data_IF_932745805951
#
_entry.id   IF_932745805951
#
_cell.length_a   1.000
_cell.length_b   1.000
_cell.length_c   1.000
_cell.angle_alpha   90.00
_cell.angle_beta   90.00
_cell.angle_gamma   90.00
#
_symmetry.space_group_name_H-M   'P 1'
#
loop_
_entity.id
_entity.type
_entity.pdbx_description
1 polymer ?
#
# COMPACT_ATOMS: atom_id res chain seq x y z
N UNK A 1 -42.27 27.80 76.73
CA UNK A 1 -42.94 28.47 75.10
C UNK A 1 -41.47 28.76 74.25
N UNK A 2 -41.25 28.42 73.49
CA UNK A 2 -40.35 29.61 72.51
C UNK A 2 -41.17 30.19 71.39
N UNK A 3 -40.88 31.04 71.36
CA UNK A 3 -41.42 32.14 70.55
C UNK A 3 -40.99 32.01 69.08
N UNK A 4 -42.02 31.77 68.15
CA UNK A 4 -41.74 31.32 66.62
C UNK A 4 -41.14 32.75 65.77
N UNK A 5 -40.32 32.72 65.89
CA UNK A 5 -39.87 34.19 64.84
C UNK A 5 -40.36 34.56 63.62
N UNK A 6 -41.39 35.02 63.66
CA UNK A 6 -42.15 36.02 62.14
C UNK A 6 -40.78 35.85 60.68
N UNK A 7 -40.42 35.23 60.11
CA UNK A 7 -40.20 35.37 59.19
C UNK A 7 -41.08 35.77 57.97
N UNK A 8 -40.03 37.51 57.53
CA UNK A 8 -40.94 38.21 57.39
C UNK A 8 -40.95 37.93 55.79
N UNK A 9 -41.86 37.86 54.79
CA UNK A 9 -41.96 37.17 53.78
C UNK A 9 -41.42 37.54 52.48
N UNK A 10 -41.03 39.06 52.74
CA UNK A 10 -39.70 39.56 51.80
C UNK A 10 -38.45 38.92 52.19
N UNK A 11 -38.56 38.28 52.92
CA UNK A 11 -36.84 37.14 53.24
C UNK A 11 -37.07 36.05 52.55
N UNK A 12 -38.05 35.43 52.47
CA UNK A 12 -38.33 34.25 51.63
C UNK A 12 -38.36 34.45 50.80
N UNK A 13 -39.20 35.44 49.63
CA UNK A 13 -38.68 36.14 48.34
C UNK A 13 -37.51 36.11 47.78
N UNK A 14 -36.38 36.75 48.74
CA UNK A 14 -35.16 36.88 48.55
C UNK A 14 -34.40 35.59 48.13
N UNK A 15 -34.76 34.64 49.32
CA UNK A 15 -34.35 32.76 49.10
C UNK A 15 -34.96 32.52 47.78
N UNK A 16 -36.16 32.29 47.59
CA UNK A 16 -36.48 32.18 46.16
C UNK A 16 -35.95 31.86 45.27
N UNK A 17 -35.69 33.76 44.68
CA UNK A 17 -35.14 34.38 43.70
C UNK A 17 -33.65 33.60 43.25
N UNK A 18 -32.87 33.83 44.88
CA UNK A 18 -31.36 33.44 44.99
C UNK A 18 -31.27 31.98 44.72
N UNK A 19 -32.48 30.59 45.06
CA UNK A 19 -32.12 29.64 44.60
C UNK A 19 -32.58 29.38 42.93
N UNK A 20 -33.67 30.56 42.17
CA UNK A 20 -33.38 30.34 41.23
C UNK A 20 -32.35 30.42 39.94
N UNK A 21 -31.60 31.49 40.53
CA UNK A 21 -30.41 32.40 40.08
C UNK A 21 -29.18 31.58 39.55
N UNK A 22 -29.27 30.55 41.84
CA UNK A 22 -28.84 29.26 41.30
C UNK A 22 -28.83 28.51 40.36
N UNK A 23 -29.85 27.59 40.29
CA UNK A 23 -30.51 27.01 39.65
C UNK A 23 -30.38 27.33 37.84
N UNK A 24 -30.36 28.30 37.60
CA UNK A 24 -30.04 29.07 35.92
C UNK A 24 -28.79 29.02 36.01
N UNK A 25 -27.92 29.59 36.80
CA UNK A 25 -26.17 29.63 36.76
C UNK A 25 -25.77 28.35 36.63
N UNK A 26 -26.34 27.55 37.84
CA UNK A 26 -25.76 26.09 37.07
C UNK A 26 -26.30 25.58 35.56
N UNK A 27 -27.61 25.54 35.23
CA UNK A 27 -28.18 25.33 34.25
C UNK A 27 -27.15 25.79 32.77
N UNK A 28 -26.76 27.08 32.99
CA UNK A 28 -25.25 27.87 32.16
C UNK A 28 -24.59 27.26 31.87
N UNK A 29 -23.78 27.07 32.86
CA UNK A 29 -22.49 26.61 32.85
C UNK A 29 -22.75 25.23 32.77
N UNK A 30 -23.90 24.46 32.78
CA UNK A 30 -23.60 22.81 32.54
C UNK A 30 -24.25 22.89 30.88
N UNK A 31 -24.64 23.53 30.24
CA UNK A 31 -25.26 24.21 28.76
C UNK A 31 -23.87 24.58 28.22
N UNK A 32 -22.91 25.00 29.00
CA UNK A 32 -21.25 25.85 28.27
C UNK A 32 -20.46 24.66 27.92
N UNK A 33 -20.56 23.26 29.01
CA UNK A 33 -19.52 22.45 28.87
C UNK A 33 -20.27 21.21 27.97
N UNK A 34 -21.24 21.09 27.43
CA UNK A 34 -21.66 20.17 26.75
C UNK A 34 -21.00 20.07 25.57
N UNK A 35 -19.92 19.67 24.96
CA UNK A 35 -19.18 19.47 23.97
C UNK A 35 -20.17 18.75 22.54
N UNK A 36 -20.48 19.19 21.59
CA UNK A 36 -21.48 18.57 20.84
C UNK A 36 -20.76 18.30 19.64
N UNK A 37 -20.53 17.17 18.76
CA UNK A 37 -20.01 16.66 17.40
C UNK A 37 -21.22 16.55 16.87
N UNK A 38 -21.01 17.66 15.46
CA UNK A 38 -22.00 17.04 14.42
C UNK A 38 -21.56 16.21 13.53
N UNK A 39 -22.73 14.59 13.20
CA UNK A 39 -22.23 13.36 12.60
C UNK A 39 -22.06 13.92 11.39
N UNK A 40 -20.41 13.63 10.19
CA UNK A 40 -20.72 14.14 8.79
C UNK A 40 -20.07 12.93 7.98
N UNK A 41 -20.57 12.51 7.24
CA UNK A 41 -20.10 11.34 6.25
C UNK A 41 -18.54 12.04 6.14
N UNK A 42 -17.84 11.16 5.86
CA UNK A 42 -16.02 11.17 5.34
C UNK A 42 -15.34 9.82 4.75
N UNK A 43 -14.69 9.84 3.96
CA UNK A 43 -14.02 8.66 3.43
C UNK A 43 -12.65 8.14 4.74
N UNK A 44 -13.24 7.33 4.77
CA UNK A 44 -11.92 6.90 5.93
C UNK A 44 -10.98 5.30 5.54
N UNK A 45 -9.72 5.56 5.20
CA UNK A 45 -9.00 4.78 4.72
C UNK A 45 -7.87 4.07 6.20
N UNK A 46 -8.15 2.87 6.47
CA UNK A 46 -7.84 2.56 7.80
C UNK A 46 -6.09 1.85 7.37
N UNK A 47 -5.20 1.94 7.34
CA UNK A 47 -3.82 1.42 6.88
C UNK A 47 -3.20 0.72 8.00
N UNK A 48 -1.84 -0.19 8.17
CA UNK A 48 -1.15 0.01 8.91
C UNK A 48 0.47 -0.09 8.27
N UNK A 49 1.58 0.28 8.92
CA UNK A 49 3.19 0.42 8.41
C UNK A 49 3.91 -0.84 8.83
N UNK A 50 3.60 -2.13 8.01
CA UNK A 50 4.57 -3.12 8.03
C UNK A 50 6.04 -3.16 7.50
N UNK A 51 7.08 -3.35 8.09
CA UNK A 51 8.41 -3.77 7.54
C UNK A 51 8.32 -5.03 6.76
N UNK A 52 8.35 -5.05 5.23
CA UNK A 52 8.23 -6.41 4.52
C UNK A 52 9.54 -6.95 4.17
N UNK A 53 9.40 -7.86 3.83
CA UNK A 53 10.90 -8.50 2.80
C UNK A 53 9.60 -9.31 1.56
N UNK A 54 10.09 -8.79 0.26
CA UNK A 54 9.68 -8.98 -0.62
C UNK A 54 10.35 -10.15 -1.76
N UNK A 55 9.34 -11.06 -2.18
CA UNK A 55 9.71 -12.16 -2.36
C UNK A 55 8.92 -12.73 -3.71
N UNK A 56 9.81 -13.11 -4.82
CA UNK A 56 9.40 -12.96 -6.20
C UNK A 56 10.97 -14.21 -7.00
N UNK A 57 10.11 -14.53 -8.02
CA UNK A 57 11.04 -15.30 -8.50
C UNK A 57 11.88 -14.56 -9.41
N UNK A 58 13.06 -14.59 -9.29
CA UNK A 58 14.24 -13.77 -9.68
C UNK A 58 15.58 -14.83 -10.32
N UNK A 59 16.04 -14.44 -12.29
CA UNK A 59 16.41 -14.93 -12.71
C UNK A 59 17.99 -14.30 -12.48
N UNK A 60 18.94 -15.13 -12.95
CA UNK A 60 20.82 -14.34 -12.79
C UNK A 60 21.00 -15.13 -13.98
N UNK A 61 21.28 -13.88 -14.91
CA UNK A 61 21.82 -14.44 -16.49
C UNK A 61 23.18 -13.95 -16.17
N UNK A 62 24.15 -15.26 -16.51
CA UNK A 62 25.48 -15.39 -15.92
C UNK A 62 26.20 -15.47 -17.74
N UNK A 63 27.44 -14.88 -17.97
CA UNK A 63 28.23 -15.21 -18.85
C UNK A 63 29.31 -16.81 -18.36
N UNK A 64 28.90 -17.36 -19.68
CA UNK A 64 29.79 -18.75 -19.54
C UNK A 64 30.73 -18.40 -20.45
N UNK A 65 31.09 -17.21 -21.21
CA UNK A 65 32.31 -16.74 -21.80
C UNK A 65 33.16 -15.82 -21.31
N UNK A 66 34.42 -15.65 -21.54
CA UNK A 66 35.39 -14.22 -21.41
C UNK A 66 34.89 -13.35 -22.48
N UNK A 67 34.89 -11.96 -22.30
CA UNK A 67 34.61 -11.09 -23.30
C UNK A 67 33.93 -9.71 -23.22
N UNK A 68 33.59 -9.12 -24.14
CA UNK A 68 33.57 -7.81 -23.77
C UNK A 68 31.82 -7.76 -23.67
N UNK A 69 31.09 -7.21 -22.94
CA UNK A 69 29.34 -7.39 -23.28
C UNK A 69 28.87 -6.05 -23.87
N UNK A 70 28.10 -6.30 -24.03
CA UNK A 70 27.09 -5.35 -25.22
C UNK A 70 25.54 -5.70 -24.66
N UNK A 71 25.14 -4.84 -23.88
CA UNK A 71 23.73 -4.81 -23.78
C UNK A 71 22.44 -4.54 -24.76
N UNK A 72 21.54 -5.33 -25.09
CA UNK A 72 20.24 -4.91 -25.96
C UNK A 72 19.20 -4.15 -25.44
N UNK A 73 19.15 -4.07 -23.75
CA UNK A 73 17.68 -4.26 -22.97
C UNK A 73 18.03 -3.45 -22.48
N UNK A 74 17.26 -2.29 -22.25
CA UNK A 74 17.23 -1.02 -21.15
C UNK A 74 16.89 -1.45 -19.92
N UNK A 75 17.38 -1.37 -18.40
CA UNK A 75 16.47 -1.29 -17.16
C UNK A 75 15.61 -1.40 -17.57
N UNK A 76 14.41 -1.57 -16.51
CA UNK A 76 13.56 -1.56 -16.51
C UNK A 76 12.16 -2.07 -17.71
N UNK A 77 13.37 -2.69 -18.89
CA UNK A 77 12.35 -2.77 -19.91
C UNK A 77 11.81 -4.28 -19.79
N UNK A 78 10.84 -4.19 -20.31
CA UNK A 78 10.00 -6.39 -19.93
C UNK A 78 10.06 -6.98 -21.26
N UNK A 79 10.85 -8.15 -21.00
CA UNK A 79 11.48 -8.80 -22.06
C UNK A 79 10.36 -10.08 -22.04
N UNK A 80 10.22 -10.33 -23.20
CA UNK A 80 9.83 -12.11 -23.35
C UNK A 80 10.89 -13.32 -23.34
N UNK A 81 10.45 -14.71 -22.78
CA UNK A 81 11.39 -16.05 -22.79
C UNK A 81 12.01 -15.59 -24.01
N UNK A 82 13.32 -16.20 -24.31
CA UNK A 82 14.17 -16.57 -25.49
C UNK A 82 13.80 -15.22 -25.99
N UNK A 83 13.34 -13.93 -25.67
CA UNK A 83 14.19 -12.39 -26.31
C UNK A 83 15.91 -12.44 -25.84
N UNK A 84 16.65 -11.87 -26.60
CA UNK A 84 18.36 -11.80 -26.84
C UNK A 84 18.25 -10.78 -25.58
N UNK A 85 19.14 -10.61 -24.84
CA UNK A 85 19.02 -9.26 -23.84
C UNK A 85 20.70 -9.00 -23.61
N UNK A 86 21.47 -9.68 -24.11
CA UNK A 86 23.00 -9.36 -24.35
C UNK A 86 23.82 -10.47 -25.29
N UNK A 87 25.08 -9.75 -25.71
CA UNK A 87 26.14 -10.56 -26.31
C UNK A 87 27.57 -10.52 -25.72
N UNK A 88 27.91 -11.27 -26.10
CA UNK A 88 29.80 -11.29 -24.85
C UNK A 88 29.86 -11.77 -26.12
N UNK A 89 30.85 -10.55 -26.44
CA UNK A 89 32.07 -11.01 -27.88
C UNK A 89 33.20 -11.09 -27.53
N UNK A 90 33.91 -12.38 -28.51
CA UNK A 90 35.31 -12.76 -27.94
C UNK A 90 36.23 -11.89 -28.18
N UNK A 91 37.32 -11.56 -27.25
CA UNK A 91 38.60 -10.57 -26.96
C UNK A 91 39.23 -10.19 -28.65
N UNK A 92 38.50 -11.24 -29.71
CA UNK A 92 39.38 -11.05 -30.59
C UNK A 92 38.81 -10.07 -32.22
N UNK A 93 37.51 -9.73 -31.30
CA UNK A 93 36.79 -8.74 -32.22
C UNK A 93 37.40 -7.15 -31.73
N UNK A 94 37.65 -6.44 -32.94
CA UNK A 94 38.05 -4.96 -32.85
C UNK A 94 37.06 -4.33 -32.33
N UNK A 95 36.74 -3.21 -31.72
CA UNK A 95 36.20 -1.82 -31.06
C UNK A 95 35.73 -1.73 -32.29
N UNK A 96 36.31 -1.53 -33.41
CA UNK A 96 36.06 -0.89 -34.40
C UNK A 96 34.52 -0.95 -34.91
N UNK A 97 34.07 -2.83 -34.73
CA UNK A 97 33.00 -3.10 -35.94
C UNK A 97 32.06 -2.86 -34.86
N UNK A 98 31.69 -3.00 -33.78
CA UNK A 98 30.43 -2.15 -33.84
C UNK A 98 30.18 -1.01 -34.06
N UNK A 99 31.11 0.21 -34.07
CA UNK A 99 31.27 1.27 -34.88
C UNK A 99 30.31 0.94 -36.10
N UNK A 100 31.07 0.57 -36.78
CA UNK A 100 31.10 0.01 -38.64
C UNK A 100 29.65 -0.38 -38.61
N UNK A 101 28.96 -1.33 -37.57
CA UNK A 101 27.78 -1.62 -38.09
C UNK A 101 26.62 -0.60 -37.36
N UNK A 102 26.92 0.38 -36.99
CA UNK A 102 26.16 1.23 -36.10
C UNK A 102 25.75 2.49 -37.40
N UNK A 103 27.31 2.84 -38.42
CA UNK A 103 27.37 3.65 -39.01
C UNK A 103 26.71 2.81 -40.32
N UNK A 104 26.52 1.68 -40.29
CA UNK A 104 26.53 0.97 -41.76
C UNK A 104 24.65 0.67 -41.55
N UNK A 105 24.26 1.03 -40.22
CA UNK A 105 22.90 0.81 -40.20
C UNK A 105 22.76 2.04 -40.79
N UNK A 106 23.25 3.05 -40.13
CA UNK A 106 22.62 4.50 -40.15
C UNK A 106 22.76 4.93 -41.95
N UNK A 107 23.63 4.60 -42.13
CA UNK A 107 23.41 4.78 -44.30
C UNK A 107 22.87 4.09 -44.84
N UNK A 108 22.27 2.85 -44.26
CA UNK A 108 21.03 2.13 -44.91
C UNK A 108 19.73 2.75 -44.88
N UNK A 109 19.47 3.34 -44.02
CA UNK A 109 18.41 4.20 -43.32
C UNK A 109 18.24 5.07 -43.71
N UNK A 110 18.91 6.05 -44.13
CA UNK A 110 18.77 6.84 -44.60
C UNK A 110 18.85 7.03 -46.67
N UNK A 111 19.54 5.77 -47.20
CA UNK A 111 18.89 5.15 -48.50
C UNK A 111 17.79 4.84 -48.50
N UNK A 112 16.82 4.13 -47.46
CA UNK A 112 15.66 3.52 -47.26
C UNK A 112 14.18 4.38 -48.44
N UNK A 113 14.70 5.92 -47.75
CA UNK A 113 13.98 7.30 -47.88
C UNK A 113 13.69 7.76 -49.45
N UNK A 114 14.42 7.00 -50.39
CA UNK A 114 14.60 7.63 -51.74
C UNK A 114 14.13 6.36 -52.79
N UNK A 115 13.48 6.68 -53.53
CA UNK A 115 13.02 5.46 -54.74
C UNK A 115 13.87 6.51 -56.06
N UNK A 116 15.36 5.65 -56.27
CA UNK A 116 15.96 6.38 -57.50
C UNK A 116 16.86 4.71 -57.42
N UNK A 117 16.43 4.38 -58.88
CA UNK A 117 17.37 3.06 -59.47
C UNK A 117 18.82 3.23 -59.14
N UNK A 118 19.82 3.97 -58.98
CA UNK A 118 21.05 3.69 -58.28
C UNK A 118 20.94 3.37 -57.20
N UNK A 119 20.19 4.17 -56.20
CA UNK A 119 20.13 3.78 -54.47
C UNK A 119 20.09 2.83 -54.71
N UNK A 120 18.49 1.71 -55.16
CA UNK A 120 18.48 0.47 -54.91
C UNK A 120 19.62 -0.33 -55.33
N UNK A 121 20.48 -0.15 -56.10
CA UNK A 121 21.70 -0.95 -56.56
C UNK A 121 22.93 -0.83 -55.25
N UNK A 122 22.73 0.53 -54.60
CA UNK A 122 23.77 0.67 -53.59
C UNK A 122 23.41 -0.31 -52.26
N UNK A 123 21.97 0.18 -52.15
CA UNK A 123 21.05 -0.26 -50.66
C UNK A 123 21.48 -2.04 -50.74
N UNK A 124 21.00 -2.58 -51.61
CA UNK A 124 21.61 -3.97 -51.62
C UNK A 124 22.71 -4.63 -51.53
N UNK A 125 23.74 -3.41 -52.17
CA UNK A 125 25.03 -3.90 -51.62
C UNK A 125 25.22 -3.48 -50.29
N UNK A 126 24.74 -2.38 -49.61
CA UNK A 126 24.92 -2.19 -48.08
C UNK A 126 24.23 -2.91 -47.04
N UNK A 127 23.26 -3.51 -47.66
CA UNK A 127 22.46 -4.63 -47.27
C UNK A 127 23.26 -5.80 -47.20
N UNK A 128 24.01 -5.93 -47.77
CA UNK A 128 24.75 -7.08 -48.18
C UNK A 128 26.05 -7.32 -47.19
N UNK A 129 26.49 -6.09 -47.14
CA UNK A 129 27.69 -5.62 -46.10
C UNK A 129 27.33 -5.87 -44.82
N UNK A 130 26.33 -5.49 -44.61
CA UNK A 130 25.57 -5.69 -43.16
C UNK A 130 25.60 -7.06 -42.74
N UNK A 131 24.76 -7.70 -43.83
CA UNK A 131 24.95 -9.21 -42.89
C UNK A 131 26.15 -10.50 -42.68
N UNK A 132 27.29 -9.97 -44.30
CA UNK A 132 28.25 -10.19 -43.64
C UNK A 132 29.19 -9.57 -42.43
N UNK A 133 28.67 -8.56 -41.89
CA UNK A 133 29.17 -8.04 -40.81
C UNK A 133 28.53 -8.49 -39.16
N UNK A 134 27.37 -8.87 -39.58
CA UNK A 134 26.63 -9.37 -38.64
C UNK A 134 26.90 -10.77 -38.65
N UNK A 135 27.06 -11.49 -39.29
CA UNK A 135 27.38 -12.88 -39.27
C UNK A 135 28.68 -13.16 -38.91
N UNK A 136 30.02 -12.48 -39.08
CA UNK A 136 31.10 -12.10 -37.96
C UNK A 136 30.90 -11.72 -36.61
N UNK A 137 30.50 -11.15 -36.46
CA UNK A 137 29.52 -10.29 -35.03
C UNK A 137 29.55 -11.93 -34.50
N UNK A 138 28.34 -12.33 -35.22
CA UNK A 138 27.84 -13.68 -34.68
C UNK A 138 28.49 -15.12 -34.22
N UNK A 139 29.54 -15.40 -35.43
CA UNK A 139 29.85 -16.24 -34.79
C UNK A 139 31.28 -15.85 -34.17
N UNK A 140 31.60 -14.63 -33.52
CA UNK A 140 32.32 -14.48 -32.53
C UNK A 140 31.70 -13.97 -31.26
N UNK A 141 30.52 -14.45 -31.10
CA UNK A 141 29.93 -13.41 -29.99
C UNK A 141 29.25 -14.97 -29.43
N UNK A 142 28.52 -14.57 -28.19
CA UNK A 142 27.94 -15.49 -27.29
C UNK A 142 26.59 -14.52 -27.17
N UNK A 143 25.34 -15.47 -27.53
CA UNK A 143 23.94 -14.94 -27.32
C UNK A 143 23.73 -15.08 -25.88
N UNK A 144 22.82 -13.96 -25.30
CA UNK A 144 22.40 -14.34 -23.78
C UNK A 144 21.13 -13.69 -23.99
N UNK A 145 20.14 -14.54 -23.60
CA UNK A 145 18.60 -14.29 -23.71
C UNK A 145 17.61 -14.57 -22.12
N UNK A 146 16.74 -14.35 -22.11
CA UNK A 146 15.77 -13.70 -20.71
C UNK A 146 15.43 -15.53 -20.98
N UNK A 147 15.41 -16.39 -19.41
CA UNK A 147 15.77 -17.52 -19.21
C UNK A 147 13.82 -18.06 -18.97
N UNK A 148 13.15 -16.40 -18.48
CA UNK A 148 11.74 -16.35 -18.41
C UNK A 148 11.50 -15.17 -18.85
N UNK A 149 10.14 -14.81 -19.19
CA UNK A 149 9.69 -13.35 -19.15
C UNK A 149 9.57 -12.71 -17.79
N UNK A 150 9.65 -12.00 -18.18
CA UNK A 150 10.04 -10.45 -16.88
C UNK A 150 10.42 -9.34 -17.20
N UNK A 151 11.16 -8.39 -16.24
CA UNK A 151 11.40 -7.17 -16.29
C UNK A 151 13.25 -7.17 -16.16
N UNK A 152 13.95 -6.31 -16.69
CA UNK A 152 15.35 -6.57 -16.86
C UNK A 152 15.90 -5.59 -15.73
N UNK A 153 16.62 -6.18 -14.71
CA UNK A 153 17.45 -4.82 -13.50
C UNK A 153 19.05 -5.78 -13.93
N UNK A 154 19.79 -4.56 -13.50
CA UNK A 154 21.20 -4.44 -13.94
C UNK A 154 21.74 -4.60 -11.81
N UNK A 155 21.59 -5.06 -11.31
CA UNK A 155 21.44 -5.20 -9.65
C UNK A 155 20.92 -6.32 -9.31
N UNK A 156 21.65 -7.21 -8.63
CA UNK A 156 21.32 -7.89 -7.45
C UNK A 156 22.06 -8.27 -6.08
N UNK A 157 21.43 -8.86 -5.59
CA UNK A 157 21.50 -9.08 -3.79
C UNK A 157 22.30 -10.70 -3.16
N UNK A 158 22.33 -11.46 -4.21
CA UNK A 158 22.38 -12.58 -4.23
C UNK A 158 21.70 -13.65 -3.26
N UNK A 159 20.59 -13.08 -3.44
CA UNK A 159 19.13 -13.49 -2.79
C UNK A 159 18.21 -14.20 -3.54
N UNK A 160 18.42 -13.98 -4.88
CA UNK A 160 17.68 -14.72 -5.72
C UNK A 160 16.93 -16.07 -6.00
N UNK A 161 18.17 -16.91 -5.44
CA UNK A 161 17.80 -18.27 -5.27
C UNK A 161 17.18 -18.79 -3.61
N UNK A 162 16.99 -18.00 -3.13
CA UNK A 162 16.55 -17.59 -1.43
C UNK A 162 15.04 -17.35 -1.45
N UNK A 163 14.68 -16.37 -1.97
CA UNK A 163 13.08 -15.61 -1.79
C UNK A 163 12.58 -15.63 -2.71
N UNK A 164 12.26 -16.86 -3.63
CA UNK A 164 11.69 -17.24 -4.79
C UNK A 164 10.09 -17.84 -3.83
N UNK A 165 8.87 -17.64 -5.03
CA UNK A 165 7.58 -18.19 -4.60
C UNK A 165 7.83 -19.44 -3.74
N UNK A 166 8.62 -20.40 -4.46
CA UNK A 166 8.78 -21.75 -3.64
C UNK A 166 8.98 -21.63 -2.21
N UNK A 167 10.03 -20.28 -1.33
CA UNK A 167 10.57 -20.57 -0.28
C UNK A 167 9.14 -19.82 0.48
N UNK A 168 7.68 -19.73 -0.35
CA UNK A 168 6.75 -19.23 0.82
C UNK A 168 6.44 -19.61 1.79
N UNK A 169 6.46 -21.38 2.06
CA UNK A 169 6.14 -21.90 2.70
C UNK A 169 7.59 -21.70 4.39
N UNK A 170 8.36 -21.69 4.06
CA UNK A 170 9.62 -21.80 4.76
C UNK A 170 9.86 -20.56 5.49
N UNK A 171 9.28 -19.37 5.00
CA UNK A 171 9.72 -17.87 5.44
C UNK A 171 9.70 -17.83 7.03
N UNK A 172 10.86 -17.29 7.69
CA UNK A 172 11.10 -17.08 9.01
C UNK A 172 10.87 -15.58 9.40
N UNK A 173 10.93 -15.44 10.82
CA UNK A 173 10.67 -14.01 11.03
C UNK A 173 12.19 -13.62 11.16
N UNK A 174 13.14 -14.50 11.69
CA UNK A 174 14.74 -14.08 10.92
C UNK A 174 15.05 -13.38 9.63
N UNK A 175 14.42 -13.99 8.70
CA UNK A 175 14.29 -13.87 7.22
C UNK A 175 14.05 -12.13 7.19
N UNK A 176 13.15 -11.94 7.65
CA UNK A 176 12.29 -10.74 7.45
C UNK A 176 12.88 -9.70 8.31
N UNK A 177 13.58 -10.09 9.49
CA UNK A 177 14.46 -9.17 10.58
C UNK A 177 15.75 -8.54 10.07
N UNK A 178 16.30 -10.14 9.32
CA UNK A 178 17.58 -9.88 8.62
C UNK A 178 17.61 -9.15 7.36
N UNK A 179 16.79 -9.09 6.77
CA UNK A 179 16.32 -9.07 5.41
C UNK A 179 16.82 -7.69 4.83
N UNK A 180 17.45 -7.21 4.32
CA UNK A 180 18.68 -6.02 4.01
C UNK A 180 18.25 -5.19 1.85
N UNK A 181 18.86 -4.26 1.77
CA UNK A 181 18.72 -3.88 0.25
C UNK A 181 20.40 -3.69 -0.38
N UNK A 182 20.81 -4.73 0.11
CA UNK A 182 22.01 -5.05 -0.35
C UNK A 182 22.72 -5.22 -1.99
N UNK A 183 21.89 -4.70 -2.89
CA UNK A 183 22.21 -4.71 -4.23
C UNK A 183 23.73 -4.30 -4.80
N UNK A 184 23.86 -5.08 -5.91
CA UNK A 184 25.36 -5.23 -6.25
C UNK A 184 25.06 -4.63 -7.81
N UNK A 185 25.82 -4.38 -8.54
CA UNK A 185 25.56 -3.82 -9.85
C UNK A 185 25.80 -5.14 -10.55
N UNK A 186 25.27 -5.25 -11.18
CA UNK A 186 25.59 -5.99 -12.90
C UNK A 186 27.22 -5.71 -13.55
N UNK A 187 27.45 -6.53 -14.31
CA UNK A 187 28.80 -5.80 -15.49
C UNK A 187 27.89 -4.94 -16.20
N UNK A 188 28.42 -3.73 -16.34
CA UNK A 188 28.19 -3.23 -17.17
C UNK A 188 28.42 -2.49 -18.59
N UNK A 189 27.56 -2.07 -19.74
CA UNK A 189 27.47 -2.26 -21.08
C UNK A 189 29.47 -1.79 -21.59
N UNK A 190 30.14 -2.75 -22.18
CA UNK A 190 31.05 -2.23 -22.94
C UNK A 190 32.43 -3.05 -22.05
N UNK A 191 32.09 -3.57 -20.86
CA UNK A 191 32.92 -3.76 -19.77
C UNK A 191 33.31 -5.64 -20.31
N UNK A 192 34.41 -5.68 -19.76
CA UNK A 192 35.22 -7.03 -20.47
C UNK A 192 34.80 -7.97 -18.85
N UNK A 193 34.12 -8.96 -19.16
CA UNK A 193 33.44 -10.00 -18.20
C UNK A 193 34.19 -11.27 -18.78
N UNK A 194 34.16 -11.56 -17.14
CA UNK A 194 34.67 -13.27 -17.38
C UNK A 194 33.63 -14.45 -17.11
N UNK A 195 33.70 -15.44 -17.54
CA UNK A 195 32.69 -16.76 -17.32
C UNK A 195 32.43 -15.98 -15.36
N UNK A 196 31.12 -16.53 -15.68
CA UNK A 196 30.71 -16.74 -14.17
C UNK A 196 30.28 -14.98 -13.64
N UNK A 197 30.80 -14.10 -14.59
CA UNK A 197 30.32 -12.96 -14.00
C UNK A 197 28.34 -12.35 -14.49
N UNK A 198 28.06 -11.64 -13.18
CA UNK A 198 26.54 -11.88 -13.52
C UNK A 198 26.63 -10.40 -14.69
N UNK A 199 25.49 -10.65 -15.64
CA UNK A 199 25.14 -9.45 -16.36
C UNK A 199 24.02 -9.25 -16.31
N UNK A 200 22.75 -9.88 -15.93
CA UNK A 200 21.97 -8.95 -16.13
C UNK A 200 20.92 -10.65 -14.83
N UNK A 201 19.93 -9.82 -14.58
CA UNK A 201 18.77 -10.33 -13.84
C UNK A 201 17.76 -9.69 -14.45
N UNK A 202 16.81 -10.65 -14.46
CA UNK A 202 15.31 -11.22 -14.83
C UNK A 202 13.89 -11.13 -13.64
N UNK A 203 13.39 -10.73 -13.59
CA UNK A 203 12.32 -10.35 -12.43
C UNK A 203 10.91 -11.03 -12.92
N UNK A 204 10.77 -11.47 -12.45
CA UNK A 204 9.17 -12.05 -12.43
C UNK A 204 8.06 -11.08 -12.21
N UNK A 205 7.51 -10.36 -13.05
CA UNK A 205 6.57 -9.41 -12.86
C UNK A 205 5.06 -9.65 -12.96
N UNK A 206 4.56 -10.86 -12.81
CA UNK A 206 3.07 -11.88 -13.06
C UNK A 206 3.05 -11.92 -11.11
N UNK A 207 3.70 -12.73 -10.34
CA UNK A 207 3.73 -13.24 -9.01
C UNK A 207 4.59 -12.24 -7.97
N UNK A 208 3.97 -11.31 -7.19
CA UNK A 208 5.22 -10.59 -6.15
C UNK A 208 4.53 -10.78 -4.94
N UNK A 209 5.44 -11.46 -4.20
CA UNK A 209 4.47 -11.15 -2.86
C UNK A 209 5.54 -10.67 -1.52
N UNK A 210 4.79 -10.25 -0.33
CA UNK A 210 5.49 -9.34 0.59
C UNK A 210 5.21 -10.15 2.27
N UNK A 211 6.65 -10.62 2.75
CA UNK A 211 6.10 -10.98 4.31
C UNK A 211 6.05 -9.90 5.07
N UNK A 212 5.22 -10.32 5.75
CA UNK A 212 5.72 -9.35 7.14
C UNK A 212 5.22 -9.92 8.90
N UNK A 213 5.36 -9.80 9.93
CA UNK A 213 5.50 -10.46 11.12
C UNK A 213 4.32 -8.96 11.57
N UNK A 214 3.55 -9.91 12.35
CA UNK A 214 2.57 -9.66 13.48
C UNK A 214 2.40 -9.96 14.80
N UNK A 215 2.54 -9.06 15.69
CA UNK A 215 2.50 -9.98 17.16
C UNK A 215 1.56 -10.74 17.39
N UNK A 216 0.12 -9.71 16.85
CA UNK A 216 -1.44 -9.63 17.34
C UNK A 216 -2.00 -9.29 15.76
N UNK A 217 -2.19 -10.64 15.32
CA UNK A 217 -2.88 -10.75 13.96
C UNK A 217 -4.84 -10.48 13.97
N UNK A 218 -5.19 -9.67 14.05
CA UNK A 218 -6.59 -9.64 14.31
C UNK A 218 -7.20 -8.65 12.88
N UNK A 219 -5.99 -8.22 12.57
CA UNK A 219 -6.60 -7.61 11.41
C UNK A 219 -6.92 -7.90 9.91
N UNK A 220 -6.41 -8.98 9.61
CA UNK A 220 -5.83 -9.77 8.35
C UNK A 220 -6.85 -10.99 8.78
N UNK A 221 -7.81 -11.74 7.42
CA UNK A 221 -7.57 -12.79 6.89
C UNK A 221 -7.74 -13.41 5.93
N UNK A 222 -7.17 -14.73 5.88
CA UNK A 222 -6.78 -15.37 4.30
C UNK A 222 -7.92 -14.63 3.45
N UNK A 223 -7.40 -14.45 2.31
CA UNK A 223 -8.46 -14.01 1.09
C UNK A 223 -9.11 -12.57 1.44
N UNK A 224 -8.42 -11.46 2.57
CA UNK A 224 -8.90 -11.16 2.20
C UNK A 224 -8.55 -9.41 1.05
N UNK A 225 -9.12 -8.79 1.01
CA UNK A 225 -8.45 -7.72 -0.36
C UNK A 225 -7.58 -6.87 0.56
N UNK A 226 -6.69 -6.18 0.13
CA UNK A 226 -5.85 -5.36 0.45
C UNK A 226 -5.60 -4.44 -0.20
N UNK A 227 -4.70 -3.13 0.03
CA UNK A 227 -4.08 -2.42 -1.15
C UNK A 227 -2.67 -1.69 -0.28
N UNK A 228 -1.43 -1.83 -1.20
CA UNK A 228 -0.51 -1.33 -1.20
C UNK A 228 -0.21 -0.14 -1.45
N UNK A 229 0.37 0.90 -0.46
CA UNK A 229 1.06 2.36 -1.02
C UNK A 229 2.14 2.05 -1.22
N UNK A 230 2.82 1.66 -2.43
CA UNK A 230 4.36 2.02 -2.54
C UNK A 230 4.96 2.96 -3.30
N UNK A 231 5.21 4.47 -2.57
CA UNK A 231 5.61 5.86 -3.07
C UNK A 231 4.14 6.45 -3.30
N UNK A 232 3.69 6.83 -4.74
CA UNK A 232 2.89 7.76 -4.99
C UNK A 232 1.61 6.70 -5.32
N UNK A 233 1.69 5.14 -5.89
CA UNK A 233 0.85 4.31 -6.14
C UNK A 233 0.36 3.67 -5.07
N UNK A 234 -0.73 3.30 -5.28
CA UNK A 234 -1.50 2.15 -4.83
C UNK A 234 -1.59 0.52 -5.71
N UNK A 235 -1.05 -0.32 -5.09
CA UNK A 235 -1.23 -1.60 -5.69
C UNK A 235 -2.03 -2.57 -4.92
N UNK A 236 -3.21 -3.21 -5.51
CA UNK A 236 -4.04 -3.86 -5.32
C UNK A 236 -3.31 -5.83 -4.91
N UNK A 237 -3.60 -6.15 -3.56
CA UNK A 237 -2.88 -7.08 -3.70
C UNK A 237 -4.21 -8.51 -2.64
N UNK A 238 -3.73 -9.61 -2.49
CA UNK A 238 -4.56 -10.29 -1.34
C UNK A 238 -3.87 -10.89 -0.28
N UNK A 239 -4.73 -11.19 0.82
CA UNK A 239 -3.88 -11.85 2.00
C UNK A 239 -3.46 -13.23 1.38
N UNK A 240 -2.36 -14.10 1.43
CA UNK A 240 -2.58 -15.19 0.61
C UNK A 240 -2.35 -16.11 1.42
N UNK A 241 -1.45 -15.89 2.77
CA UNK A 241 -1.67 -17.06 3.94
C UNK A 241 -1.02 -16.28 4.98
N UNK A 242 -1.54 -17.17 6.06
CA UNK A 242 -0.86 -16.71 7.51
C UNK A 242 -0.59 -17.40 7.92
N UNK A 243 0.99 -17.50 8.35
CA UNK A 243 1.68 -18.63 8.90
C UNK A 243 1.65 -18.23 10.62
N UNK A 244 0.82 -19.05 11.80
CA UNK A 244 0.46 -18.54 12.99
C UNK A 244 1.04 -19.72 13.42
N UNK A 245 2.16 -18.81 14.36
CA UNK A 245 3.72 -19.11 15.28
C UNK A 245 2.85 -19.17 16.85
N UNK A 246 3.35 -19.25 17.58
CA UNK A 246 3.17 -19.26 19.38
C UNK A 246 2.68 -18.17 19.76
N UNK A 247 3.84 -17.21 19.20
CA UNK A 247 3.59 -15.68 19.58
C UNK A 247 3.38 -14.44 18.67
N UNK A 248 3.45 -14.62 17.48
CA UNK A 248 3.14 -14.21 16.20
C UNK A 248 2.64 -14.94 14.95
N UNK A 249 2.34 -13.52 14.06
CA UNK A 249 2.16 -14.55 12.75
C UNK A 249 2.85 -13.54 11.75
N UNK A 250 2.88 -14.90 10.74
CA UNK A 250 3.99 -14.29 9.05
C UNK A 250 2.40 -13.82 8.27
N UNK A 251 2.48 -12.84 8.02
CA UNK A 251 1.23 -12.53 7.05
C UNK A 251 1.90 -12.11 4.87
N UNK A 252 1.52 -12.84 4.57
CA UNK A 252 2.14 -13.02 2.89
C UNK A 252 0.49 -12.23 2.25
N UNK A 253 1.11 -11.64 1.61
CA UNK A 253 0.16 -10.60 0.84
C UNK A 253 0.71 -10.72 -0.77
N UNK A 254 -0.21 -11.45 -2.03
CA UNK A 254 0.42 -11.69 -2.85
C UNK A 254 0.33 -10.52 -3.34
N UNK A 255 0.47 -10.08 -4.53
CA UNK A 255 -0.18 -8.82 -5.72
C UNK A 255 0.54 -9.05 -7.12
N UNK A 256 -0.38 -8.64 -8.33
CA UNK A 256 0.16 -9.22 -10.10
C UNK A 256 0.69 -8.15 -10.82
N UNK A 257 0.58 -6.69 -9.88
CA UNK A 257 1.58 -5.92 -10.37
C UNK A 257 2.43 -5.16 -9.86
N UNK A 258 3.66 -5.24 -10.22
CA UNK A 258 5.00 -4.40 -9.54
C UNK A 258 5.31 -3.11 -10.17
N UNK A 259 5.10 -2.43 -8.86
CA UNK A 259 5.69 -0.90 -9.66
C UNK A 259 7.86 -1.01 -9.85
N UNK A 260 7.79 -0.12 -10.66
CA UNK A 260 8.98 0.01 -11.22
C UNK A 260 9.66 0.33 -9.79
N UNK A 261 9.25 0.99 -8.34
CA UNK A 261 9.77 1.90 -7.89
C UNK A 261 10.31 0.30 -6.54
N UNK A 262 10.03 -1.07 -6.97
CA UNK A 262 10.31 -1.99 -5.98
C UNK A 262 11.24 -3.08 -6.92
N UNK A 263 11.38 -2.97 -8.20
CA UNK A 263 12.50 -4.18 -8.56
C UNK A 263 13.78 -4.19 -7.95
N UNK A 264 14.34 -2.80 -6.83
CA UNK A 264 15.40 -3.49 -7.08
C UNK A 264 15.85 -3.32 -5.05
N UNK A 265 14.64 -3.93 -4.52
CA UNK A 265 13.78 -3.61 -2.90
C UNK A 265 13.64 -5.03 -2.56
N UNK A 266 14.40 -5.01 -1.25
CA UNK A 266 14.14 -6.67 -1.09
C UNK A 266 13.73 -6.36 0.30
N UNK A 267 13.83 -5.48 1.28
CA UNK A 267 12.91 -5.02 2.38
C UNK A 267 12.67 -3.61 2.64
N UNK A 268 11.53 -3.25 2.45
CA UNK A 268 10.75 -2.10 2.98
C UNK A 268 9.64 -1.48 4.02
N UNK A 269 9.24 -0.56 4.51
CA UNK A 269 8.63 -0.29 5.50
C UNK A 269 7.02 0.06 4.35
N UNK A 270 5.72 -0.35 4.42
CA UNK A 270 4.69 -0.30 3.13
C UNK A 270 3.53 -0.17 4.08
N UNK A 271 3.03 1.07 3.57
CA UNK A 271 1.93 1.17 4.05
C UNK A 271 0.80 0.60 3.57
N UNK A 272 0.02 -0.83 4.54
CA UNK A 272 -1.22 -1.56 3.79
C UNK A 272 -2.37 -1.05 4.50
N UNK A 273 -3.40 -0.62 3.60
CA UNK A 273 -4.42 -0.65 3.46
C UNK A 273 -5.29 -1.40 3.43
N UNK A 274 -6.40 -2.22 4.84
CA UNK A 274 -6.93 -3.17 5.12
C UNK A 274 -8.39 -2.96 5.18
N UNK A 275 -8.86 -1.67 4.97
CA UNK A 275 -9.97 -1.21 4.80
C UNK A 275 -10.45 0.17 4.34
N UNK A 276 -11.35 0.98 3.56
CA UNK A 276 -11.78 1.63 2.70
C UNK A 276 -13.05 1.64 3.21
N UNK A 277 -13.96 2.81 3.71
CA UNK A 277 -15.39 2.70 3.54
C UNK A 277 -15.81 4.48 3.91
N UNK A 278 -16.90 4.90 3.38
CA UNK A 278 -17.74 6.31 3.84
C UNK A 278 -18.54 5.91 4.94
N UNK A 279 -18.06 6.48 5.87
CA UNK A 279 -19.01 6.45 7.41
C UNK A 279 -19.05 7.28 8.06
N UNK A 280 -20.11 7.37 8.84
CA UNK A 280 -20.23 8.47 10.54
C UNK A 280 -19.24 7.94 11.46
N UNK A 281 -18.23 9.02 11.38
CA UNK A 281 -16.98 8.41 12.67
C UNK A 281 -17.94 8.88 14.05
N UNK A 282 -18.12 7.98 15.47
CA UNK A 282 -18.48 8.14 16.52
C UNK A 282 -17.45 7.73 17.21
N UNK A 283 -17.03 8.90 18.19
CA UNK A 283 -15.77 8.71 19.54
C UNK A 283 -16.47 7.64 20.37
N UNK A 284 -16.07 7.12 20.74
CA UNK A 284 -16.20 5.35 21.85
C UNK A 284 -16.78 6.16 23.27
N UNK A 285 -15.67 7.82 23.45
CA UNK A 285 -16.19 8.30 24.33
C UNK A 285 -17.58 9.15 24.88
N UNK A 286 -17.89 9.56 23.39
CA UNK A 286 -19.51 9.38 23.57
C UNK A 286 -20.76 8.39 23.53
N UNK A 287 -20.20 6.69 23.58
CA UNK A 287 -20.95 6.21 23.88
C UNK A 287 -21.56 5.74 25.33
N UNK A 288 -22.92 5.60 25.53
CA UNK A 288 -23.84 5.19 26.92
C UNK A 288 -23.98 3.45 27.01
N UNK A 289 -24.49 3.21 27.86
CA UNK A 289 -25.07 2.05 27.49
C UNK A 289 -26.73 2.47 28.44
N UNK A 290 -27.74 2.34 27.76
CA UNK A 290 -28.65 2.18 28.29
C UNK A 290 -30.17 1.22 28.20
N UNK A 291 -30.51 0.36 29.26
CA UNK A 291 -31.38 -0.75 29.21
C UNK A 291 -30.58 -1.81 28.24
N UNK A 292 -28.92 -2.21 28.12
CA UNK A 292 -28.90 -2.75 27.74
C UNK A 292 -28.05 -3.02 26.58
N UNK A 293 -28.51 -1.59 25.93
CA UNK A 293 -28.14 -0.95 24.37
C UNK A 293 -26.95 -0.12 24.79
N UNK A 294 -25.86 -0.44 23.69
CA UNK A 294 -25.53 0.93 23.33
C UNK A 294 -25.40 1.85 22.17
N UNK A 295 -25.39 2.92 22.80
CA UNK A 295 -26.10 4.49 21.95
C UNK A 295 -25.05 5.80 22.09
N UNK A 296 -25.83 6.76 21.89
CA UNK A 296 -25.06 7.93 22.18
C UNK A 296 -26.64 8.89 22.48
N UNK A 297 -26.49 10.03 23.12
CA UNK A 297 -26.99 10.95 23.34
C UNK A 297 -27.55 12.06 21.83
N UNK A 298 -28.55 12.00 20.91
CA UNK A 298 -28.29 13.18 19.77
C UNK A 298 -29.08 14.11 20.39
N UNK A 299 -29.39 15.45 20.01
CA UNK A 299 -30.03 16.25 20.48
C UNK A 299 -31.10 16.59 19.58
N UNK A 300 -32.54 16.39 19.83
CA UNK A 300 -33.47 16.29 18.79
C UNK A 300 -33.62 17.79 18.28
N UNK A 301 -33.44 18.28 17.14
CA UNK A 301 -34.02 19.52 16.82
C UNK A 301 -34.92 20.10 16.90
N UNK A 302 -36.26 19.59 17.59
CA UNK A 302 -37.69 20.03 17.71
C UNK A 302 -37.57 20.47 18.96
N UNK A 303 -36.88 20.01 19.96
CA UNK A 303 -37.16 20.43 21.47
C UNK A 303 -35.67 20.73 22.00
N UNK A 304 -34.56 20.58 21.12
CA UNK A 304 -33.45 20.75 21.65
C UNK A 304 -33.01 20.00 22.88
N UNK A 305 -33.76 18.76 23.40
CA UNK A 305 -33.54 17.94 24.16
C UNK A 305 -32.58 16.57 23.90
N UNK A 306 -31.87 16.28 24.48
CA UNK A 306 -30.99 14.97 24.19
C UNK A 306 -31.92 13.19 24.30
N UNK A 307 -31.70 13.07 23.24
CA UNK A 307 -32.69 11.66 22.69
C UNK A 307 -31.45 10.70 22.97
N UNK A 308 -31.58 9.38 23.72
CA UNK A 308 -30.59 8.06 23.51
C UNK A 308 -31.33 7.64 22.38
N UNK A 309 -30.04 6.81 21.00
CA UNK A 309 -30.35 6.68 19.96
C UNK A 309 -29.15 5.58 20.25
N UNK A 310 -29.73 4.30 19.71
CA UNK A 310 -28.70 3.15 19.74
C UNK A 310 -28.53 2.92 18.38
N UNK A 311 -26.85 2.75 18.86
CA UNK A 311 -26.23 2.72 17.49
C UNK A 311 -25.95 1.17 16.87
N UNK A 312 -26.32 0.81 16.01
CA UNK A 312 -26.34 -0.23 15.53
C UNK A 312 -25.74 -0.40 13.67
N UNK A 313 -25.38 -1.66 13.34
CA UNK A 313 -24.56 -1.22 12.10
C UNK A 313 -23.31 -0.74 11.86
N UNK A 314 -22.49 -1.27 12.84
CA UNK A 314 -21.12 -0.85 13.00
C UNK A 314 -20.34 -1.63 11.71
N UNK A 315 -19.57 -1.02 11.11
CA UNK A 315 -19.47 -1.47 10.09
C UNK A 315 -17.22 -2.00 10.42
N UNK A 316 -16.99 -1.16 11.01
CA UNK A 316 -15.44 -1.34 11.70
C UNK A 316 -15.47 -0.22 13.39
N UNK A 317 -14.54 -0.95 13.92
CA UNK A 317 -14.40 -0.17 14.92
C UNK A 317 -12.40 0.01 15.84
N UNK A 318 -11.98 1.08 15.68
CA UNK A 318 -10.52 0.85 16.27
C UNK A 318 -10.83 1.17 17.82
N UNK A 319 -9.83 1.64 18.70
CA UNK A 319 -9.23 1.79 19.93
C UNK A 319 -10.10 2.96 20.43
N UNK A 320 -10.44 4.07 18.94
CA UNK A 320 -10.98 5.53 19.78
C UNK A 320 -12.46 5.67 19.07
N UNK A 321 -12.68 5.05 17.81
CA UNK A 321 -13.67 5.52 17.33
C UNK A 321 -14.81 4.55 16.80
N UNK A 322 -16.09 4.27 16.37
CA UNK A 322 -17.00 3.61 15.91
C UNK A 322 -17.45 4.28 14.18
N UNK A 323 -17.44 3.62 13.72
CA UNK A 323 -17.91 3.50 12.24
C UNK A 323 -18.64 3.21 11.23
N UNK A 324 -19.69 3.86 11.34
CA UNK A 324 -21.34 3.24 10.99
C UNK A 324 -21.52 3.60 9.74
N UNK A 325 -21.61 2.53 8.45
CA UNK A 325 -22.60 2.34 7.54
C UNK A 325 -23.83 2.94 7.50
N UNK A 326 -23.58 4.64 7.44
CA UNK A 326 -25.43 4.87 7.85
C UNK A 326 -26.45 4.69 6.33
N UNK A 327 -25.69 4.45 5.06
CA UNK A 327 -26.27 4.49 3.50
C UNK A 327 -27.18 3.08 3.96
N UNK A 328 -25.63 2.07 4.34
CA UNK A 328 -26.08 0.98 4.33
C UNK A 328 -27.14 0.31 5.35
N UNK A 329 -27.38 0.79 6.53
CA UNK A 329 -28.14 0.96 7.25
C UNK A 329 -29.64 1.57 7.11
N UNK A 330 -29.42 2.92 6.76
CA UNK A 330 -31.13 3.43 6.04
C UNK A 330 -31.71 2.79 4.88
N UNK A 331 -30.73 2.20 3.76
CA UNK A 331 -31.35 1.09 3.02
C UNK A 331 -32.01 -0.17 3.51
N UNK A 332 -31.35 -0.73 4.62
CA UNK A 332 -31.79 -1.82 5.37
C UNK A 332 -33.36 -1.21 6.05
N UNK A 333 -33.35 -0.07 6.33
CA UNK A 333 -34.39 0.36 7.78
C UNK A 333 -33.93 0.03 8.76
N UNK A 334 -32.85 0.08 9.12
CA UNK A 334 -31.77 0.29 10.59
C UNK A 334 -32.43 1.77 11.09
N UNK A 335 -32.87 1.57 12.50
CA UNK A 335 -32.86 2.60 13.22
C UNK A 335 -31.67 2.69 13.80
N UNK A 336 -30.82 4.07 13.64
CA UNK A 336 -29.67 4.36 14.03
C UNK A 336 -29.43 5.56 14.00
N UNK A 337 -28.18 6.05 14.39
CA UNK A 337 -27.92 7.37 14.15
C UNK A 337 -27.79 7.85 12.51
N UNK A 338 -27.92 9.33 11.97
CA UNK A 338 -27.68 9.46 10.95
C UNK A 338 -26.86 10.79 10.64
N UNK A 339 -26.89 10.88 9.48
CA UNK A 339 -25.95 11.89 8.79
C UNK A 339 -26.54 13.15 9.26
N UNK A 340 -25.87 14.48 10.17
CA UNK A 340 -26.02 15.39 10.61
C UNK A 340 -26.25 15.21 11.94
N UNK A 341 -26.66 14.45 12.67
CA UNK A 341 -27.09 14.09 13.95
C UNK A 341 -26.08 15.06 14.97
N UNK A 342 -26.40 15.25 16.11
CA UNK A 342 -25.87 16.15 17.02
C UNK A 342 -25.57 15.50 18.11
N UNK A 343 -24.60 14.71 18.14
CA UNK A 343 -24.28 14.05 19.28
C UNK A 343 -23.31 14.59 20.38
N UNK A 344 -23.58 14.00 21.40
CA UNK A 344 -23.28 14.69 22.88
C UNK A 344 -21.90 13.99 23.36
N UNK A 345 -20.17 14.38 23.12
CA UNK A 345 -19.36 14.21 23.52
C UNK A 345 -19.05 13.37 24.95
N UNK A 346 -19.47 13.97 26.01
CA UNK A 346 -19.47 13.59 27.44
C UNK A 346 -20.95 13.59 28.04
N UNK A 347 -21.31 12.35 28.17
CA UNK A 347 -22.68 12.26 28.15
C UNK A 347 -22.93 11.95 30.15
N UNK A 348 -21.46 11.81 30.28
CA UNK A 348 -21.61 11.40 31.72
C UNK A 348 -22.85 12.25 32.78
N UNK A 349 -22.79 13.70 32.39
CA UNK A 349 -23.47 14.44 33.61
C UNK A 349 -25.00 14.47 33.03
N UNK A 350 -25.26 13.55 31.79
CA UNK A 350 -27.09 13.76 31.70
C UNK A 350 -27.41 12.28 32.30
N UNK A 351 -26.25 11.22 32.50
CA UNK A 351 -26.85 9.90 33.36
C UNK A 351 -26.90 9.84 34.66
N UNK A 352 -26.19 10.97 35.25
CA UNK A 352 -26.41 11.81 36.81
C UNK A 352 -27.68 12.05 37.17
N UNK A 353 -28.21 12.98 35.73
CA UNK A 353 -29.69 13.69 36.58
C UNK A 353 -30.45 12.61 35.84
N UNK A 354 -31.01 11.78 34.98
CA UNK A 354 -31.97 11.11 34.53
C UNK A 354 -31.90 10.28 35.94
N UNK A 355 -31.08 9.92 36.31
CA UNK A 355 -30.91 8.73 37.76
C UNK A 355 -31.23 9.48 39.32
N UNK A 356 -31.25 10.93 38.66
CA UNK A 356 -32.12 11.58 39.97
C UNK A 356 -33.17 11.81 40.19
N UNK A 357 -34.23 11.53 38.64
CA UNK A 357 -35.68 12.07 38.70
C UNK A 357 -36.96 11.00 38.27
N UNK A 358 -35.79 9.76 38.48
CA UNK A 358 -36.85 8.27 39.27
C UNK A 358 -36.48 8.38 40.44
#
# INVERSE_FOLDING_TARGET
MNPLKKIKCSRLFILGVFIYLIFKGISLIIGLNTSVLVLKDDFYTMKTKEKAIVIRDEYLIKSDTNGTLSLLVNRDEKVQKSQSIANVYNNNIDEDINEDLKKLKEEIKDLEGENNSLKIGILSVKKEELNILEEKIRSNSTNYSASESGVISYKYDNNENKYGSDYLANITREDIDNASNNYMPTATDHEKVKQGSIIARVINNNDCYMAFVREDNKLFNEGDSVKIEIKDDEINGEIYKICKKDNYSIVIVKFTQQNIGIYDTRVEEFDIIYKQMEALRIPKKSLVKKDNKTGVYVINEENNKPEFIEVKGISFEDDTYIYVDFRSNEASGINTVKLHDRIILKPNFINKRIAKIN
#
